data_IF_489001913165
#
_entry.id   IF_489001913165
#
_cell.length_a   1.000
_cell.length_b   1.000
_cell.length_c   1.000
_cell.angle_alpha   90.00
_cell.angle_beta   90.00
_cell.angle_gamma   90.00
#
_symmetry.space_group_name_H-M   'P 1'
#
loop_
_entity.id
_entity.type
_entity.pdbx_description
1 polymer ?
#
# COMPACT_ATOMS: atom_id res chain seq x y z
N UNK A 1 -10.01 -5.92 18.23
CA UNK A 1 -9.59 -5.72 17.33
C UNK A 1 -10.09 -6.82 15.99
N UNK A 2 -9.54 -5.93 14.93
CA UNK A 2 -9.54 -6.46 13.85
C UNK A 2 -8.67 -7.38 13.04
N UNK A 3 -8.47 -8.80 12.61
CA UNK A 3 -8.02 -9.32 11.72
C UNK A 3 -7.03 -8.53 10.86
N UNK A 4 -6.92 -7.86 10.11
CA UNK A 4 -6.67 -7.11 9.33
C UNK A 4 -5.98 -6.20 9.80
N UNK A 5 -5.86 -5.33 11.11
CA UNK A 5 -5.50 -4.53 12.20
C UNK A 5 -3.71 -5.17 12.14
N UNK A 6 -4.13 -6.56 13.11
CA UNK A 6 -3.30 -7.50 13.03
C UNK A 6 -2.56 -7.67 12.44
N UNK A 7 -2.83 -8.15 10.94
CA UNK A 7 -1.70 -8.42 9.87
C UNK A 7 -1.36 -7.09 9.82
N UNK A 8 -1.40 -6.06 9.38
CA UNK A 8 -0.66 -4.67 9.10
C UNK A 8 0.35 -4.27 9.88
N UNK A 9 0.05 -4.39 11.51
CA UNK A 9 1.34 -4.71 12.34
C UNK A 9 2.57 -5.79 12.19
N UNK A 10 1.97 -7.05 11.76
CA UNK A 10 2.98 -7.82 12.10
C UNK A 10 3.36 -7.20 10.36
N UNK A 11 3.21 -7.20 9.28
CA UNK A 11 3.18 -6.61 8.15
C UNK A 11 4.62 -5.58 8.74
N UNK A 12 4.18 -4.47 9.06
CA UNK A 12 5.14 -3.54 9.07
C UNK A 12 6.32 -3.72 10.18
N UNK A 13 6.21 -4.36 11.35
CA UNK A 13 6.82 -5.15 12.27
C UNK A 13 8.43 -5.85 11.57
N UNK A 14 7.94 -6.85 10.03
CA UNK A 14 8.53 -7.27 9.43
C UNK A 14 9.27 -6.05 8.64
N UNK A 15 8.54 -5.38 7.99
CA UNK A 15 9.62 -4.51 7.40
C UNK A 15 10.31 -3.58 7.72
N UNK A 16 10.61 -3.41 9.09
CA UNK A 16 11.04 -1.97 9.68
C UNK A 16 12.49 -3.25 10.36
N UNK A 17 12.49 -4.43 10.34
CA UNK A 17 13.40 -5.10 10.35
C UNK A 17 14.55 -4.96 9.36
N UNK A 18 13.99 -4.72 8.21
CA UNK A 18 15.13 -4.67 7.08
C UNK A 18 15.43 -5.50 6.11
N UNK A 19 15.35 -6.99 6.67
CA UNK A 19 15.99 -8.09 6.44
C UNK A 19 15.07 -8.85 5.25
N UNK A 20 14.05 -8.18 4.64
CA UNK A 20 13.21 -8.44 3.34
C UNK A 20 12.46 -7.37 2.90
N UNK A 21 12.41 -7.44 1.56
CA UNK A 21 11.79 -6.76 0.44
C UNK A 21 10.19 -6.98 0.74
N UNK A 22 9.02 -6.67 0.93
CA UNK A 22 7.68 -6.69 1.30
C UNK A 22 6.96 -5.97 -0.41
N UNK A 23 6.43 -6.84 -1.15
CA UNK A 23 5.06 -6.50 -2.13
C UNK A 23 3.93 -7.01 -1.58
N UNK A 24 2.96 -5.98 -1.35
CA UNK A 24 1.79 -6.15 -1.17
C UNK A 24 0.75 -5.63 -2.26
N UNK A 25 -0.07 -6.54 -2.94
CA UNK A 25 -1.31 -6.54 -3.79
C UNK A 25 -2.94 -6.17 -2.77
N UNK A 26 -3.25 -4.98 -3.05
CA UNK A 26 -3.94 -4.66 -2.17
C UNK A 26 -5.00 -3.92 -3.06
N UNK A 27 -6.45 -4.49 -2.52
CA UNK A 27 -8.03 -3.85 -2.88
C UNK A 27 -7.83 -3.16 -2.40
N UNK A 28 -7.67 -2.52 -0.75
CA UNK A 28 -7.92 -1.94 -0.11
C UNK A 28 -7.14 -0.68 0.47
N UNK A 29 -7.61 0.41 -0.26
CA UNK A 29 -7.10 1.74 -0.29
C UNK A 29 -6.32 2.12 1.46
N UNK A 30 -7.50 2.14 2.17
CA UNK A 30 -6.98 2.72 3.32
C UNK A 30 -6.14 1.53 4.35
N UNK A 31 -5.86 0.25 3.61
CA UNK A 31 -5.11 -0.59 4.58
C UNK A 31 -3.55 -0.41 3.34
N UNK A 32 -3.28 -0.11 2.49
CA UNK A 32 -2.33 -0.21 1.45
C UNK A 32 -1.87 1.41 1.85
N UNK A 33 -2.25 3.10 2.06
CA UNK A 33 -2.06 3.78 2.52
C UNK A 33 -1.35 3.76 3.99
N UNK A 34 -2.31 2.96 4.67
CA UNK A 34 -1.41 2.68 6.29
C UNK A 34 0.33 1.77 6.38
N UNK A 35 0.15 1.16 5.04
CA UNK A 35 1.67 -0.06 5.52
C UNK A 35 2.33 0.65 4.43
N UNK A 36 2.28 1.01 2.84
CA UNK A 36 3.10 1.58 2.06
C UNK A 36 4.22 2.51 2.24
N UNK A 37 5.53 2.39 1.89
CA UNK A 37 6.25 3.37 1.99
C UNK A 37 6.82 3.56 0.38
N UNK A 38 6.36 2.78 -0.32
CA UNK A 38 6.25 2.92 -1.90
C UNK A 38 4.63 2.56 -2.67
N UNK A 39 4.26 3.21 -3.48
CA UNK A 39 2.95 3.07 -4.15
C UNK A 39 2.97 2.41 -5.50
N UNK A 40 2.54 1.58 -6.26
CA UNK A 40 2.29 1.43 -7.65
C UNK A 40 0.82 1.45 -7.73
N UNK A 41 -0.06 1.63 -8.67
CA UNK A 41 -1.29 1.74 -9.14
C UNK A 41 -1.30 1.17 -10.45
N UNK A 42 -1.64 -0.08 -10.55
CA UNK A 42 -1.77 -0.38 -12.21
C UNK A 42 -3.22 -1.00 -12.39
N UNK A 43 -3.49 -0.33 -13.43
CA UNK A 43 -5.14 -0.34 -14.57
C UNK A 43 -4.56 -1.53 -16.14
N UNK A 44 -5.02 -2.47 -16.34
CA UNK A 44 -5.19 -3.53 -17.35
C UNK A 44 -4.07 -3.83 -17.55
N UNK A 45 -3.04 -3.77 -16.28
CA UNK A 45 -1.90 -3.99 -16.81
C UNK A 45 -0.24 -3.45 -17.20
N UNK A 46 -0.58 -2.09 -17.42
CA UNK A 46 0.23 -0.80 -17.44
C UNK A 46 0.27 -0.01 -16.14
N UNK A 47 1.31 0.63 -15.76
CA UNK A 47 1.27 1.28 -14.51
C UNK A 47 0.97 2.65 -14.70
N UNK A 48 -0.01 3.29 -13.99
CA UNK A 48 -1.01 4.68 -14.13
C UNK A 48 -0.07 5.26 -13.11
N UNK A 49 -0.03 4.95 -12.15
CA UNK A 49 0.97 5.93 -10.81
C UNK A 49 1.43 4.95 -9.98
N UNK A 50 2.82 6.05 -9.51
CA UNK A 50 3.73 5.74 -8.70
C UNK A 50 3.99 7.03 -7.84
N UNK A 51 4.76 6.29 -6.35
CA UNK A 51 4.77 7.21 -5.95
C UNK A 51 5.87 6.80 -4.44
N UNK A 52 5.66 7.79 -3.27
CA UNK A 52 5.67 7.07 -2.16
C UNK A 52 4.67 7.47 -1.16
N UNK A 53 4.45 6.36 -0.27
CA UNK A 53 3.33 5.58 0.37
C UNK A 53 2.22 6.99 0.85
N UNK A 54 3.79 8.31 1.45
CA UNK A 54 3.08 9.15 1.94
C UNK A 54 2.66 10.24 1.45
N UNK A 55 3.04 10.53 0.13
CA UNK A 55 1.64 11.19 -0.62
C UNK A 55 0.67 10.50 -1.52
N UNK A 56 0.22 9.09 -1.00
CA UNK A 56 -0.58 8.79 -2.07
C UNK A 56 -2.08 9.99 -2.00
N UNK A 57 -2.86 10.18 -0.94
CA UNK A 57 -4.16 11.32 -0.64
C UNK A 57 -3.78 12.57 -1.10
N UNK A 58 -2.40 13.20 -1.06
CA UNK A 58 -2.31 13.80 -2.01
C UNK A 58 -1.97 14.00 -3.35
N UNK A 59 -1.35 12.78 -3.80
CA UNK A 59 -1.45 12.41 -5.23
C UNK A 59 -2.87 11.82 -5.58
N UNK A 60 -4.42 12.01 -5.56
CA UNK A 60 -5.20 11.34 -5.96
C UNK A 60 -5.60 10.06 -5.82
N UNK A 61 -4.55 9.26 -5.54
CA UNK A 61 -4.63 7.57 -5.71
C UNK A 61 -5.67 6.46 -5.07
N UNK A 62 -6.60 7.35 -4.18
CA UNK A 62 -7.75 6.72 -4.02
C UNK A 62 -8.42 6.74 -4.86
N UNK A 63 -9.00 8.00 -5.87
CA UNK A 63 -9.49 7.59 -7.18
C UNK A 63 -9.54 6.89 -8.05
N UNK A 64 -8.24 6.65 -8.06
CA UNK A 64 -7.59 6.03 -9.09
C UNK A 64 -7.55 4.30 -8.82
N UNK A 65 -8.76 4.02 -7.53
CA UNK A 65 -7.98 2.69 -7.14
C UNK A 65 -10.11 2.11 -7.05
N UNK A 66 -10.64 3.09 -7.25
CA UNK A 66 -12.39 2.96 -7.05
C UNK A 66 -13.05 2.95 -8.21
N UNK A 67 -12.68 1.55 -8.72
CA UNK A 67 -13.06 1.00 -9.84
C UNK A 67 -13.02 -0.51 -10.03
#
# INVERSE_FOLDING_TARGET
PSIIKDIGRVIRMLADRGDMAIVLCEQYYDFAQELADDYLVMERGEVIARGLGKNMEANGVRQLVAI
#
